data_IF_144968574347
#
_entry.id   IF_144968574347
#
_cell.length_a   1.000
_cell.length_b   1.000
_cell.length_c   1.000
_cell.angle_alpha   90.00
_cell.angle_beta   90.00
_cell.angle_gamma   90.00
#
_symmetry.space_group_name_H-M   'P 1'
#
loop_
_entity.id
_entity.type
_entity.pdbx_description
1 polymer ?
#
# COMPACT_ATOMS: atom_id res chain seq x y z
N UNK A 1 -2.98 -18.71 -6.77
CA UNK A 1 -2.62 -18.58 -5.71
C UNK A 1 -2.42 -17.13 -5.63
N UNK A 2 -2.03 -16.45 -6.52
CA UNK A 2 -1.18 -15.00 -6.37
C UNK A 2 -2.79 -13.77 -6.50
N UNK A 3 -3.66 -14.31 -7.19
CA UNK A 3 -5.22 -13.34 -7.04
C UNK A 3 -5.51 -13.34 -5.75
N UNK A 4 -5.38 -13.67 -5.08
CA UNK A 4 -5.53 -13.87 -3.83
C UNK A 4 -4.94 -13.05 -3.03
N UNK A 5 -3.34 -13.03 -2.87
CA UNK A 5 -2.62 -11.74 -1.81
C UNK A 5 -2.67 -10.55 -2.96
N UNK A 6 -2.94 -10.33 -3.84
CA UNK A 6 -3.40 -8.75 -4.73
C UNK A 6 -4.25 -8.37 -4.11
N UNK A 7 -5.59 -9.29 -3.69
CA UNK A 7 -6.96 -8.56 -3.18
C UNK A 7 -6.96 -8.46 -1.45
N UNK A 8 -5.52 -9.09 -0.93
CA UNK A 8 -5.39 -8.54 0.76
C UNK A 8 -4.72 -7.85 0.78
N UNK A 9 -3.57 -7.61 -0.35
CA UNK A 9 -3.08 -5.97 0.18
C UNK A 9 -3.91 -4.81 -0.70
N UNK A 10 -4.52 -5.24 -1.64
CA UNK A 10 -5.49 -3.97 -1.05
C UNK A 10 -6.73 -3.89 -0.69
N UNK A 11 -7.06 -4.34 -0.01
CA UNK A 11 -7.73 -4.45 1.26
C UNK A 11 -7.43 -3.52 2.27
N UNK A 12 -6.02 -4.24 2.76
CA UNK A 12 -5.33 -3.65 3.88
C UNK A 12 -4.68 -2.20 3.66
N UNK A 13 -4.50 -1.93 2.08
CA UNK A 13 -4.23 -0.76 1.76
C UNK A 13 -5.59 0.48 1.86
N UNK A 14 -6.41 -0.21 1.51
CA UNK A 14 -7.78 0.67 1.63
C UNK A 14 -8.22 1.12 3.36
N UNK A 15 -7.70 -0.33 4.22
CA UNK A 15 -7.87 0.13 5.23
C UNK A 15 -7.17 1.50 5.89
N UNK A 16 -5.89 1.55 5.58
CA UNK A 16 -5.38 2.23 6.03
C UNK A 16 -5.22 3.55 5.58
N UNK A 17 -6.02 3.63 4.42
CA UNK A 17 -6.46 5.17 3.52
C UNK A 17 -7.54 5.58 4.22
N UNK A 18 -8.53 4.72 5.26
CA UNK A 18 -9.35 5.41 6.23
C UNK A 18 -8.82 5.91 7.70
N UNK A 19 -8.39 5.10 7.71
CA UNK A 19 -7.51 5.27 9.02
C UNK A 19 -6.93 6.35 9.04
N UNK A 20 -5.99 6.80 8.44
CA UNK A 20 -5.03 7.95 7.69
C UNK A 20 -6.09 9.12 7.57
N UNK A 21 -7.33 9.06 6.88
CA UNK A 21 -8.46 10.22 6.55
C UNK A 21 -8.66 10.86 8.11
N UNK A 22 -9.17 9.56 8.61
CA UNK A 22 -9.76 9.86 10.36
C UNK A 22 -8.83 10.72 11.18
N UNK A 23 -7.94 10.13 11.03
CA UNK A 23 -6.74 10.75 11.67
C UNK A 23 -6.60 12.33 11.52
N UNK A 24 -6.69 12.65 10.18
CA UNK A 24 -6.28 13.85 9.60
C UNK A 24 -7.67 14.93 9.80
N UNK A 25 -8.93 14.28 9.98
CA UNK A 25 -10.09 14.17 10.06
C UNK A 25 -10.04 15.00 12.06
N UNK A 26 -9.70 13.79 12.77
CA UNK A 26 -9.69 14.11 13.87
C UNK A 26 -8.16 14.82 14.72
N UNK A 27 -7.33 15.47 14.03
CA UNK A 27 -6.10 16.24 13.97
C UNK A 27 -6.54 17.48 13.69
N UNK A 28 -7.76 18.07 12.92
CA UNK A 28 -7.93 19.14 12.72
C UNK A 28 -8.85 20.12 13.76
N UNK A 29 -9.90 18.68 14.45
CA UNK A 29 -10.57 19.07 16.13
C UNK A 29 -9.74 19.33 17.17
N UNK A 30 -8.67 18.97 17.25
CA UNK A 30 -7.84 19.04 18.32
C UNK A 30 -7.12 20.28 18.71
N UNK A 31 -6.47 20.70 19.98
CA UNK A 31 -5.90 22.05 19.84
C UNK A 31 -4.39 21.55 19.82
N UNK A 32 -3.40 22.09 18.99
CA UNK A 32 -2.67 22.32 18.24
C UNK A 32 -1.17 21.63 19.14
N UNK A 33 -1.43 22.43 20.51
CA UNK A 33 -0.89 22.24 21.56
C UNK A 33 -0.79 21.18 22.42
N UNK A 34 -2.19 19.95 22.09
CA UNK A 34 -2.61 18.71 22.60
C UNK A 34 -1.57 17.76 22.29
N UNK A 35 -1.10 16.64 23.45
CA UNK A 35 -0.15 15.56 23.17
C UNK A 35 -1.20 14.91 22.25
N UNK A 36 -2.74 14.79 22.11
CA UNK A 36 -3.83 14.64 20.92
C UNK A 36 -3.10 14.64 19.46
N UNK A 37 -2.74 15.82 19.20
CA UNK A 37 -2.69 16.41 18.23
C UNK A 37 -1.05 15.95 17.96
N UNK A 38 0.02 16.26 18.75
CA UNK A 38 1.39 15.32 18.30
C UNK A 38 1.26 13.82 18.18
N UNK A 39 0.52 12.84 18.67
CA UNK A 39 -0.36 11.91 18.50
C UNK A 39 -0.85 11.18 17.22
N UNK A 40 -1.40 11.92 17.08
CA UNK A 40 -1.84 12.13 15.50
C UNK A 40 -1.53 11.85 14.25
N UNK A 41 -0.24 13.70 14.89
CA UNK A 41 0.37 13.52 13.77
C UNK A 41 1.88 12.42 13.54
N UNK A 42 2.09 12.20 14.80
CA UNK A 42 2.69 10.44 14.54
C UNK A 42 2.18 9.72 13.68
N UNK A 43 0.54 9.69 14.21
CA UNK A 43 0.18 8.30 13.47
C UNK A 43 -0.11 8.24 12.06
N UNK A 44 -0.58 9.76 11.82
CA UNK A 44 -0.20 9.92 10.13
C UNK A 44 0.61 9.61 9.05
N UNK A 45 1.90 10.33 9.84
CA UNK A 45 3.38 9.61 9.55
C UNK A 45 3.65 8.41 9.74
N UNK A 46 3.08 7.35 10.25
CA UNK A 46 3.23 6.10 10.65
C UNK A 46 2.30 5.55 9.41
N UNK A 47 1.19 5.84 9.03
CA UNK A 47 0.25 5.71 8.06
C UNK A 47 1.14 5.79 6.33
N UNK A 48 1.43 6.57 6.45
CA UNK A 48 2.16 7.39 4.76
C UNK A 48 2.97 6.51 4.64
N UNK A 49 4.16 5.94 5.50
CA UNK A 49 5.17 5.16 5.09
C UNK A 49 4.55 3.78 5.41
N UNK A 50 3.97 2.89 5.78
CA UNK A 50 3.34 2.03 5.66
C UNK A 50 2.35 1.90 4.36
N UNK A 51 1.67 2.62 3.70
CA UNK A 51 1.75 3.04 2.23
C UNK A 51 2.19 2.84 1.46
N UNK A 52 3.39 3.87 1.55
CA UNK A 52 4.41 3.59 0.64
C UNK A 52 5.36 2.80 0.45
N UNK A 53 5.32 1.27 1.80
CA UNK A 53 5.88 -0.01 1.78
C UNK A 53 4.58 -0.75 1.21
N UNK A 54 3.75 -0.66 0.94
CA UNK A 54 2.74 -1.47 0.66
C UNK A 54 2.61 -1.48 -0.82
N UNK A 55 2.28 0.11 -1.42
CA UNK A 55 2.79 0.35 -2.84
C UNK A 55 3.75 -0.16 -3.45
N UNK A 56 4.86 -0.04 -2.61
CA UNK A 56 6.48 -0.57 -3.40
C UNK A 56 6.59 -2.04 -3.50
N UNK A 57 5.97 -2.75 -2.47
CA UNK A 57 5.67 -4.36 -2.79
C UNK A 57 4.64 -4.66 -3.92
N UNK A 58 3.35 -3.75 -4.18
CA UNK A 58 2.57 -4.09 -5.03
C UNK A 58 3.27 -3.76 -6.44
N UNK A 59 3.90 -2.86 -6.72
CA UNK A 59 4.47 -2.87 -7.64
C UNK A 59 5.31 -3.75 -7.86
N UNK A 60 6.53 -4.32 -7.11
CA UNK A 60 7.02 -5.21 -7.00
C UNK A 60 6.84 -6.69 -7.51
N UNK A 61 5.70 -6.49 -6.96
CA UNK A 61 4.94 -8.36 -7.35
C UNK A 61 4.26 -7.78 -8.73
N UNK A 62 3.77 -6.69 -9.13
CA UNK A 62 3.45 -6.54 -10.17
C UNK A 62 4.65 -6.45 -11.83
N UNK A 63 5.18 -6.09 -10.83
CA UNK A 63 6.37 -6.22 -12.05
C UNK A 63 7.19 -7.64 -12.14
N UNK A 64 7.01 -8.35 -10.99
CA UNK A 64 7.71 -9.78 -11.14
C UNK A 64 6.71 -11.24 -12.14
N UNK A 65 5.27 -10.31 -11.80
CA UNK A 65 4.33 -10.92 -12.87
C UNK A 65 4.30 -10.67 -14.50
N UNK A 66 4.75 -9.71 -14.55
CA UNK A 66 5.12 -8.91 -16.30
C UNK A 66 6.33 -9.58 -16.71
N UNK A 67 7.50 -9.83 -15.81
CA UNK A 67 8.76 -10.57 -16.43
C UNK A 67 8.36 -11.91 -16.45
N UNK A 68 7.40 -12.25 -15.93
CA UNK A 68 7.60 -14.17 -15.95
C UNK A 68 6.44 -14.33 -17.01
N UNK A 69 5.94 -13.46 -17.16
CA UNK A 69 4.96 -13.80 -18.36
C UNK A 69 5.60 -13.58 -19.83
N UNK A 70 6.77 -12.27 -19.88
CA UNK A 70 7.43 -12.22 -20.66
C UNK A 70 8.62 -13.68 -21.39
N UNK A 71 9.14 -13.78 -19.87
CA UNK A 71 9.85 -14.91 -20.31
C UNK A 71 9.26 -16.95 -20.76
N UNK A 72 8.01 -16.01 -20.38
CA UNK A 72 7.28 -17.48 -20.76
C UNK A 72 7.02 -17.51 -22.47
N UNK A 73 6.49 -16.41 -22.68
CA UNK A 73 6.21 -16.11 -24.21
C UNK A 73 7.20 -16.01 -24.75
N UNK A 74 8.47 -15.84 -24.86
CA UNK A 74 9.58 -15.78 -25.75
C UNK A 74 10.26 -17.39 -25.67
N UNK A 75 10.14 -18.18 -24.42
CA UNK A 75 9.97 -19.80 -24.42
C UNK A 75 9.28 -20.22 -25.55
N UNK A 76 7.74 -20.31 -25.73
CA UNK A 76 6.79 -20.50 -26.71
C UNK A 76 7.23 -20.21 -28.21
N UNK A 77 8.13 -19.03 -28.30
CA UNK A 77 8.05 -18.50 -29.47
C UNK A 77 9.64 -19.45 -30.22
N UNK A 78 10.30 -19.64 -29.75
CA UNK A 78 11.71 -19.95 -30.03
C UNK A 78 11.56 -22.02 -29.87
N UNK A 79 10.26 -22.53 -29.98
CA UNK A 79 10.06 -23.78 -29.96
C UNK A 79 9.09 -24.11 -30.84
N UNK A 80 8.23 -23.12 -32.07
CA UNK A 80 7.90 -23.50 -33.36
C UNK A 80 8.91 -22.77 -34.55
#
# INVERSE_FOLDING_TARGET
MIKRHVGLANEVIERILELSSDAHIQRREVAKDSPAFDSLTGAIAAYGKVLAFLTSLQKREEFDLVVGQSEFSEYVAAVN
#
